data_IF_717115252980
#
_entry.id   IF_717115252980
#
_cell.length_a   1.000
_cell.length_b   1.000
_cell.length_c   1.000
_cell.angle_alpha   90.00
_cell.angle_beta   90.00
_cell.angle_gamma   90.00
#
_symmetry.space_group_name_H-M   'P 1'
#
loop_
_entity.id
_entity.type
_entity.pdbx_description
1 polymer ?
#
# COMPACT_ATOMS: atom_id res chain seq x y z
N UNK A 1 13.67 10.23 73.68
CA UNK A 1 12.36 8.99 73.11
C UNK A 1 11.95 9.13 72.11
N UNK A 2 12.22 8.34 70.89
CA UNK A 2 12.20 8.71 69.52
C UNK A 2 10.35 7.56 69.18
N UNK A 3 9.93 8.74 68.88
CA UNK A 3 8.60 7.78 68.41
C UNK A 3 8.53 7.95 66.71
N UNK A 4 8.46 6.90 66.39
CA UNK A 4 8.34 6.04 64.53
C UNK A 4 7.17 6.42 64.07
N UNK A 5 6.60 7.14 62.91
CA UNK A 5 5.47 7.12 62.48
C UNK A 5 5.49 6.14 61.96
N UNK A 6 4.36 5.33 61.93
CA UNK A 6 3.71 4.52 60.76
C UNK A 6 3.92 4.93 59.26
N UNK A 7 4.37 4.06 58.46
CA UNK A 7 4.63 4.11 56.70
C UNK A 7 3.55 3.19 56.51
N UNK A 8 2.28 4.19 55.60
CA UNK A 8 1.23 3.68 55.16
C UNK A 8 1.34 3.83 53.72
N UNK A 9 2.37 2.81 53.00
CA UNK A 9 2.08 2.33 51.94
C UNK A 9 1.08 1.67 51.78
N UNK A 10 -0.62 2.14 50.93
CA UNK A 10 -1.62 1.75 50.75
C UNK A 10 -1.13 1.76 48.72
N UNK A 11 -0.73 0.52 48.31
CA UNK A 11 -1.13 0.16 47.23
C UNK A 11 -2.28 0.31 46.73
N UNK A 12 -2.82 0.89 46.30
CA UNK A 12 -3.99 1.08 45.79
C UNK A 12 -4.12 0.30 44.42
N UNK A 13 -4.51 -0.58 44.29
CA UNK A 13 -4.42 -2.00 43.15
C UNK A 13 -6.10 -1.04 42.60
N UNK A 14 -5.88 0.00 41.30
CA UNK A 14 -6.79 0.21 41.12
C UNK A 14 -7.94 -0.65 40.18
N UNK A 15 -8.50 -1.70 40.84
CA UNK A 15 -9.52 -2.79 39.68
C UNK A 15 -10.01 -1.95 39.01
N UNK A 16 -10.03 -1.51 38.03
CA UNK A 16 -10.73 -0.92 37.33
C UNK A 16 -12.25 -1.85 37.09
N UNK A 17 -13.27 -1.88 37.64
CA UNK A 17 -14.46 -2.11 37.21
C UNK A 17 -14.95 -1.83 36.12
N UNK A 18 -14.76 -2.35 34.72
CA UNK A 18 -14.97 -2.35 33.62
C UNK A 18 -16.22 -2.77 33.83
N UNK A 19 -17.38 -1.96 33.90
CA UNK A 19 -18.93 -2.51 33.73
C UNK A 19 -18.95 -3.07 32.35
N UNK A 20 -19.46 -4.52 32.57
CA UNK A 20 -19.41 -5.34 31.15
C UNK A 20 -20.13 -4.50 29.94
N UNK A 21 -19.35 -4.11 29.18
CA UNK A 21 -19.95 -3.03 27.73
C UNK A 21 -20.65 -4.28 27.13
N UNK A 22 -21.77 -4.22 27.36
CA UNK A 22 -22.74 -5.10 26.19
C UNK A 22 -22.48 -5.23 24.80
N UNK A 23 -21.45 -5.25 24.01
CA UNK A 23 -21.35 -4.91 22.78
C UNK A 23 -22.27 -5.27 22.09
N UNK A 24 -23.08 -4.37 21.60
CA UNK A 24 -23.92 -4.75 19.72
C UNK A 24 -23.30 -6.22 18.99
N UNK A 25 -24.43 -6.67 18.60
CA UNK A 25 -23.74 -7.76 17.91
C UNK A 25 -22.67 -7.38 16.53
N UNK A 26 -23.25 -6.09 15.96
CA UNK A 26 -22.14 -5.75 14.75
C UNK A 26 -21.07 -5.07 15.39
N UNK A 27 -20.81 -4.89 16.71
CA UNK A 27 -19.44 -4.66 17.38
C UNK A 27 -18.45 -5.64 17.45
N UNK A 28 -19.21 -6.78 17.90
CA UNK A 28 -18.42 -8.17 18.10
C UNK A 28 -17.53 -8.96 16.45
N UNK A 29 -18.05 -7.75 15.22
CA UNK A 29 -17.64 -8.42 14.11
C UNK A 29 -16.10 -7.82 14.13
N UNK A 30 -15.64 -6.82 14.64
CA UNK A 30 -14.63 -6.05 14.74
C UNK A 30 -13.55 -7.03 15.56
N UNK A 31 -13.79 -7.86 16.34
CA UNK A 31 -12.66 -8.81 17.04
C UNK A 31 -12.70 -10.35 16.54
N UNK A 32 -12.01 -11.06 16.88
CA UNK A 32 -11.49 -12.24 16.68
C UNK A 32 -12.43 -12.89 17.86
N UNK A 33 -12.61 -14.06 17.06
CA UNK A 33 -13.21 -15.42 18.00
C UNK A 33 -13.01 -15.26 19.09
N UNK A 34 -13.41 -14.82 20.33
CA UNK A 34 -13.49 -14.87 21.81
C UNK A 34 -12.67 -16.01 22.38
N UNK A 35 -12.70 -17.61 21.50
CA UNK A 35 -11.14 -18.26 21.51
C UNK A 35 -10.19 -18.29 21.32
N UNK A 36 -10.53 -17.13 19.97
CA UNK A 36 -8.56 -17.10 19.75
C UNK A 36 -7.87 -16.28 20.39
N UNK A 37 -8.45 -15.56 21.24
CA UNK A 37 -7.56 -14.53 22.66
C UNK A 37 -7.00 -15.43 23.32
N UNK A 38 -5.51 -14.66 23.50
CA UNK A 38 -4.24 -14.33 24.25
C UNK A 38 -3.47 -15.55 23.59
N UNK A 39 -3.79 -16.20 22.42
CA UNK A 39 -2.94 -17.51 21.88
C UNK A 39 -1.80 -16.74 21.06
N UNK A 40 -0.66 -17.64 21.06
CA UNK A 40 0.56 -16.84 20.28
C UNK A 40 0.36 -17.43 18.65
N UNK A 41 -0.46 -18.50 18.45
CA UNK A 41 -0.68 -19.00 17.42
C UNK A 41 -2.15 -19.22 17.16
N UNK A 42 -2.60 -19.35 16.37
CA UNK A 42 -4.14 -20.33 15.82
C UNK A 42 -4.00 -21.42 15.80
N UNK A 43 -5.40 -22.07 15.84
CA UNK A 43 -5.35 -23.78 15.92
C UNK A 43 -5.21 -24.20 14.55
N UNK A 44 -4.64 -25.20 14.34
CA UNK A 44 -4.70 -25.51 12.64
C UNK A 44 -5.31 -25.44 11.92
N UNK A 45 -7.17 -25.96 12.43
CA UNK A 45 -8.24 -25.57 11.83
C UNK A 45 -9.08 -23.92 11.20
N UNK A 46 -8.44 -23.06 12.48
CA UNK A 46 -8.73 -21.83 12.12
C UNK A 46 -7.49 -20.86 11.82
N UNK A 47 -6.24 -21.58 11.22
CA UNK A 47 -5.14 -20.98 10.50
C UNK A 47 -5.48 -20.70 9.34
N UNK A 48 -5.01 -19.55 8.83
CA UNK A 48 -5.12 -18.47 7.74
C UNK A 48 -5.46 -19.71 6.77
N UNK A 49 -6.63 -19.70 5.47
CA UNK A 49 -6.33 -20.15 4.14
C UNK A 49 -5.51 -20.17 2.83
N UNK A 50 -5.45 -20.23 2.14
CA UNK A 50 -4.56 -19.71 0.83
C UNK A 50 -5.52 -18.88 0.21
N UNK A 51 -4.85 -17.73 -0.34
CA UNK A 51 -5.53 -16.57 -0.75
C UNK A 51 -6.12 -16.95 -2.14
N UNK A 52 -7.43 -16.41 -2.27
CA UNK A 52 -8.07 -16.85 -4.03
C UNK A 52 -7.27 -16.05 -5.13
N UNK A 53 -7.45 -17.24 -5.70
CA UNK A 53 -6.70 -17.03 -7.72
C UNK A 53 -7.25 -16.15 -7.98
N UNK A 54 -7.06 -15.83 -9.32
CA UNK A 54 -7.83 -14.58 -10.22
C UNK A 54 -8.28 -15.93 -10.78
N UNK A 55 -7.83 -17.10 -11.59
CA UNK A 55 -8.86 -17.83 -11.92
C UNK A 55 -9.91 -18.36 -11.45
N UNK A 56 -9.99 -19.11 -10.00
CA UNK A 56 -11.34 -19.02 -9.13
C UNK A 56 -12.07 -17.85 -9.45
N UNK A 57 -12.16 -16.90 -9.47
CA UNK A 57 -12.66 -15.50 -8.83
C UNK A 57 -13.65 -15.65 -10.68
N UNK A 58 -12.79 -15.57 -11.89
CA UNK A 58 -13.17 -15.71 -12.59
C UNK A 58 -14.20 -16.00 -13.18
N UNK A 59 -14.41 -17.60 -11.96
CA UNK A 59 -15.70 -18.42 -12.24
C UNK A 59 -16.61 -17.84 -11.91
N UNK A 60 -16.82 -16.92 -10.61
CA UNK A 60 -17.86 -16.82 -10.14
C UNK A 60 -18.33 -15.66 -10.37
N UNK A 61 -20.19 -15.58 -10.17
CA UNK A 61 -20.72 -14.51 -10.84
C UNK A 61 -20.06 -13.00 -10.20
N UNK A 62 -20.85 -11.91 -10.41
CA UNK A 62 -20.96 -10.73 -10.12
C UNK A 62 -21.21 -10.59 -8.72
N UNK A 63 -22.05 -10.94 -8.65
CA UNK A 63 -23.08 -10.98 -7.52
C UNK A 63 -22.32 -11.52 -6.11
N UNK A 64 -21.70 -12.73 -6.57
CA UNK A 64 -20.78 -12.84 -5.25
C UNK A 64 -19.73 -12.98 -5.36
N UNK A 65 -18.79 -12.21 -6.39
CA UNK A 65 -18.09 -11.41 -6.01
C UNK A 65 -18.08 -10.15 -4.99
N UNK A 66 -19.33 -9.79 -5.16
CA UNK A 66 -19.59 -8.59 -4.32
C UNK A 66 -19.89 -8.76 -2.67
N UNK A 67 -20.38 -10.28 -2.57
CA UNK A 67 -20.55 -10.60 -1.30
C UNK A 67 -19.06 -11.18 -0.88
N UNK A 68 -18.45 -11.27 -1.89
CA UNK A 68 -17.08 -11.93 -0.88
C UNK A 68 -16.24 -10.98 -0.74
N UNK A 69 -16.38 -9.25 -1.24
CA UNK A 69 -15.60 -8.21 -1.48
C UNK A 69 -16.09 -8.04 0.33
N UNK A 70 -17.28 -8.46 0.72
CA UNK A 70 -17.57 -7.33 1.81
C UNK A 70 -16.86 -8.65 3.06
N UNK A 71 -17.11 -9.93 2.48
CA UNK A 71 -16.38 -10.78 3.66
C UNK A 71 -14.99 -11.03 3.99
N UNK A 72 -14.30 -10.25 2.65
CA UNK A 72 -12.96 -9.82 3.18
C UNK A 72 -12.76 -8.43 3.49
N UNK A 73 -13.57 -7.89 3.50
CA UNK A 73 -14.00 -6.36 3.86
C UNK A 73 -13.67 -6.29 5.36
N UNK A 74 -14.79 -7.18 6.25
CA UNK A 74 -15.10 -7.41 7.46
C UNK A 74 -13.64 -7.63 8.10
N UNK A 75 -13.52 -9.23 7.32
CA UNK A 75 -12.03 -9.53 8.09
C UNK A 75 -10.64 -8.85 7.83
N UNK A 76 -10.48 -8.03 7.26
CA UNK A 76 -9.17 -6.82 6.77
C UNK A 76 -9.84 -6.21 8.31
N UNK A 77 -10.84 -5.33 8.08
CA UNK A 77 -11.24 -4.26 9.29
C UNK A 77 -11.25 -4.79 10.87
N UNK A 78 -11.44 -5.95 11.15
CA UNK A 78 -10.79 -6.88 12.52
C UNK A 78 -9.56 -7.00 12.68
N UNK A 79 -8.63 -7.41 11.34
CA UNK A 79 -7.23 -7.80 11.76
C UNK A 79 -6.79 -6.81 11.71
N UNK A 80 -7.09 -5.60 11.43
CA UNK A 80 -6.63 -3.91 11.45
C UNK A 80 -6.32 -3.34 12.75
N UNK A 81 -8.07 -3.74 13.44
CA UNK A 81 -8.59 -3.65 15.01
C UNK A 81 -7.20 -4.04 15.80
N UNK A 82 -6.94 -5.49 15.53
CA UNK A 82 -6.26 -6.31 16.29
C UNK A 82 -4.84 -5.94 15.93
N UNK A 83 -4.03 -5.95 14.86
CA UNK A 83 -2.43 -5.05 14.73
C UNK A 83 -2.56 -3.66 15.51
N UNK A 84 -4.01 -2.94 15.63
CA UNK A 84 -3.69 -1.72 16.06
C UNK A 84 -3.67 -2.01 17.64
N UNK A 85 -4.04 -2.83 18.36
CA UNK A 85 -4.11 -3.47 19.84
C UNK A 85 -3.18 -4.33 20.45
N UNK A 86 -2.57 -4.93 19.22
CA UNK A 86 -0.95 -5.45 19.46
C UNK A 86 -0.11 -4.68 19.86
N UNK A 87 -0.29 -4.08 18.87
CA UNK A 87 1.02 -2.60 19.03
C UNK A 87 0.77 -1.84 20.14
N UNK A 88 -0.31 -1.19 20.34
CA UNK A 88 -0.52 -0.78 21.43
C UNK A 88 -0.19 -1.44 22.89
N UNK A 89 0.07 -2.64 23.03
CA UNK A 89 0.46 -3.10 24.47
C UNK A 89 1.91 -4.02 23.85
N UNK A 90 2.95 -3.54 23.01
CA UNK A 90 4.05 -3.80 22.51
C UNK A 90 4.01 -5.48 22.41
N UNK A 91 3.13 -6.14 21.73
CA UNK A 91 3.10 -7.50 21.36
C UNK A 91 2.82 -7.50 19.90
N UNK A 92 3.72 -8.63 19.66
CA UNK A 92 3.70 -9.27 18.42
C UNK A 92 2.32 -9.81 18.15
N UNK A 93 1.23 -9.86 17.06
CA UNK A 93 -0.08 -10.18 16.22
C UNK A 93 0.36 -11.41 16.04
N UNK A 94 -0.53 -12.48 16.36
CA UNK A 94 -0.71 -13.61 15.97
C UNK A 94 -0.60 -13.94 14.59
N UNK A 95 -0.48 -14.53 13.55
CA UNK A 95 -0.76 -14.94 12.45
C UNK A 95 -0.64 -13.71 11.56
N UNK A 96 0.82 -12.77 11.50
CA UNK A 96 0.59 -11.45 10.94
C UNK A 96 0.16 -11.64 8.86
N UNK A 97 0.59 -13.19 8.07
CA UNK A 97 0.08 -13.30 7.58
C UNK A 97 -1.26 -13.29 6.74
N UNK A 98 -2.15 -13.30 7.71
CA UNK A 98 -3.43 -13.19 7.74
C UNK A 98 -3.60 -12.14 6.56
N UNK A 99 -2.93 -10.94 7.01
CA UNK A 99 -3.18 -9.24 6.74
C UNK A 99 -2.97 -9.71 4.94
N UNK A 100 -1.92 -10.21 4.82
CA UNK A 100 -1.02 -10.15 3.69
C UNK A 100 -2.24 -11.08 2.62
N UNK A 101 -2.51 -12.42 3.16
CA UNK A 101 -3.23 -13.05 2.03
C UNK A 101 -4.69 -12.34 1.54
N UNK A 102 -5.62 -11.88 2.66
CA UNK A 102 -6.55 -11.01 2.51
C UNK A 102 -6.10 -9.90 1.56
N UNK A 103 -5.19 -9.22 1.98
CA UNK A 103 -5.06 -8.07 0.57
C UNK A 103 -5.07 -8.70 -0.66
N UNK A 104 -4.30 -9.55 -0.99
CA UNK A 104 -4.14 -10.21 -1.96
C UNK A 104 -4.86 -10.64 -2.49
N UNK A 105 -6.38 -11.34 -1.55
CA UNK A 105 -7.73 -11.72 -2.24
C UNK A 105 -8.47 -10.60 -2.80
N UNK A 106 -8.29 -9.26 -1.71
CA UNK A 106 -8.93 -8.00 -2.48
C UNK A 106 -8.35 -7.67 -3.63
N UNK A 107 -7.26 -7.67 -3.94
CA UNK A 107 -6.65 -6.83 -5.40
C UNK A 107 -7.04 -7.80 -6.33
N UNK A 108 -7.08 -9.16 -6.23
CA UNK A 108 -7.38 -10.35 -7.54
C UNK A 108 -9.02 -9.85 -7.84
N UNK A 109 -9.75 -9.86 -6.60
CA UNK A 109 -10.80 -9.28 -7.25
C UNK A 109 -11.29 -8.22 -7.70
N UNK A 110 -10.10 -6.93 -7.67
CA UNK A 110 -10.39 -5.62 -7.86
C UNK A 110 -10.05 -5.70 -9.38
N UNK A 111 -8.87 -6.76 -9.68
CA UNK A 111 -8.19 -7.16 -10.95
C UNK A 111 -9.21 -7.75 -11.84
N UNK A 112 -10.26 -8.86 -11.40
CA UNK A 112 -11.03 -9.33 -12.20
C UNK A 112 -12.48 -8.53 -12.55
N UNK A 113 -12.77 -7.27 -11.49
CA UNK A 113 -13.52 -6.91 -11.72
C UNK A 113 -13.32 -5.90 -12.86
N UNK A 114 -12.62 -4.89 -12.88
CA UNK A 114 -11.56 -4.11 -13.49
C UNK A 114 -11.31 -4.84 -15.43
N UNK A 115 -11.41 -6.18 -15.29
CA UNK A 115 -10.85 -6.68 -16.22
C UNK A 115 -12.18 -7.16 -17.17
N UNK A 116 -13.07 -7.48 -16.00
CA UNK A 116 -14.70 -7.66 -16.58
C UNK A 116 -15.05 -6.24 -17.60
N UNK A 117 -14.98 -5.34 -16.71
CA UNK A 117 -15.65 -3.87 -16.93
C UNK A 117 -14.88 -3.95 -18.44
N UNK A 118 -13.36 -3.44 -18.29
CA UNK A 118 -13.00 -3.29 -19.50
C UNK A 118 -13.16 -4.13 -20.44
N UNK A 119 -13.35 -5.34 -20.23
CA UNK A 119 -13.83 -5.87 -21.58
C UNK A 119 -15.22 -5.47 -22.29
N UNK A 120 -16.22 -5.54 -21.34
CA UNK A 120 -17.67 -4.37 -21.96
C UNK A 120 -17.61 -3.24 -22.55
N UNK A 121 -16.89 -2.31 -21.74
CA UNK A 121 -16.75 -0.92 -22.39
C UNK A 121 -15.57 -1.08 -23.77
N UNK A 122 -14.72 -2.03 -24.21
CA UNK A 122 -14.25 -2.22 -25.51
C UNK A 122 -15.13 -2.78 -26.51
N UNK A 123 -16.17 -3.60 -26.09
CA UNK A 123 -17.18 -4.05 -27.07
C UNK A 123 -18.16 -3.38 -27.51
N UNK A 124 -18.80 -2.19 -26.60
CA UNK A 124 -19.82 -1.40 -26.53
C UNK A 124 -19.37 -0.29 -26.99
N UNK A 125 -18.26 0.57 -26.58
CA UNK A 125 -17.47 1.97 -27.38
C UNK A 125 -16.59 1.62 -28.01
N UNK A 126 -15.72 0.78 -27.68
CA UNK A 126 -14.02 0.23 -28.47
C UNK A 126 -13.35 1.20 -27.20
N UNK A 127 -13.85 1.41 -26.21
CA UNK A 127 -13.02 2.04 -25.29
C UNK A 127 -12.65 1.33 -23.82
N UNK A 128 -11.40 2.21 -23.51
CA UNK A 128 -11.37 0.90 -22.47
C UNK A 128 -12.40 1.51 -20.69
N UNK A 129 -11.76 0.61 -19.85
CA UNK A 129 -13.08 1.50 -18.54
C UNK A 129 -12.66 2.52 -17.91
N UNK A 130 -10.88 2.81 -17.93
CA UNK A 130 -10.39 3.74 -17.45
C UNK A 130 -10.42 5.13 -18.04
N UNK A 131 -10.65 6.19 -17.40
CA UNK A 131 -10.70 7.60 -17.52
C UNK A 131 -9.72 7.54 -18.62
N UNK A 132 -10.63 8.67 -19.60
CA UNK A 132 -9.31 9.29 -20.66
C UNK A 132 -8.45 9.81 -19.98
N UNK A 133 -7.27 9.54 -20.25
CA UNK A 133 -6.18 10.62 -20.32
C UNK A 133 -5.76 11.25 -21.38
N UNK A 134 -5.08 12.59 -21.06
CA UNK A 134 -4.75 13.78 -21.37
C UNK A 134 -2.98 14.39 -21.60
N UNK A 135 -2.46 14.31 -22.48
CA UNK A 135 -1.16 14.91 -22.13
C UNK A 135 -1.31 16.21 -21.96
N UNK A 136 -0.46 16.76 -21.15
CA UNK A 136 -0.56 18.18 -20.20
C UNK A 136 0.96 18.55 -19.94
N UNK A 137 1.54 19.55 -20.99
CA UNK A 137 2.86 20.33 -20.90
C UNK A 137 2.99 21.15 -19.28
N UNK A 138 3.55 21.13 -18.46
CA UNK A 138 4.07 21.33 -17.50
C UNK A 138 4.62 22.90 -17.89
N UNK A 139 4.73 23.23 -16.95
CA UNK A 139 5.23 25.63 -16.91
C UNK A 139 6.65 25.11 -17.47
N UNK A 140 7.44 24.03 -16.87
CA UNK A 140 9.00 23.53 -17.30
C UNK A 140 9.48 23.11 -18.21
N UNK A 141 7.93 22.76 -19.26
CA UNK A 141 7.99 22.05 -20.47
C UNK A 141 8.03 20.55 -20.38
N UNK A 142 7.74 19.94 -19.05
CA UNK A 142 7.31 18.48 -19.40
C UNK A 142 6.36 18.21 -19.62
N UNK A 143 6.22 17.34 -20.95
CA UNK A 143 4.82 16.52 -20.86
C UNK A 143 4.48 15.33 -20.20
N UNK A 144 3.42 15.29 -19.19
CA UNK A 144 3.24 14.10 -18.34
C UNK A 144 1.38 13.90 -18.77
N UNK A 145 0.99 12.55 -18.40
CA UNK A 145 -0.26 12.08 -18.87
C UNK A 145 -1.13 12.58 -17.41
N UNK A 146 -2.20 13.49 -17.81
CA UNK A 146 -3.39 13.50 -16.45
C UNK A 146 -4.77 13.18 -16.84
N UNK A 147 -5.38 12.37 -15.76
CA UNK A 147 -7.01 11.91 -15.99
C UNK A 147 -7.77 13.24 -16.24
N UNK A 148 -8.51 13.45 -17.27
CA UNK A 148 -9.58 13.74 -17.29
C UNK A 148 -10.40 13.67 -16.03
N UNK A 149 -10.77 15.18 -15.09
CA UNK A 149 -11.71 15.17 -14.16
C UNK A 149 -13.04 15.51 -14.87
N UNK A 150 -14.58 15.55 -14.00
CA UNK A 150 -15.58 15.58 -14.53
C UNK A 150 -15.71 17.29 -14.11
N UNK A 151 -16.32 17.73 -14.98
CA UNK A 151 -16.69 19.09 -14.92
C UNK A 151 -18.24 19.31 -14.61
N UNK A 152 -18.66 19.97 -13.89
CA UNK A 152 -20.10 20.48 -13.73
C UNK A 152 -20.79 21.31 -15.35
N UNK A 153 -20.05 22.48 -15.59
CA UNK A 153 -20.24 23.09 -16.74
C UNK A 153 -19.18 22.81 -17.96
N UNK A 154 -19.66 22.59 -19.38
CA UNK A 154 -18.42 22.38 -20.21
C UNK A 154 -17.35 23.63 -20.11
N UNK A 155 -16.31 23.79 -20.63
CA UNK A 155 -15.15 24.37 -21.09
C UNK A 155 -15.79 25.91 -21.13
N UNK A 156 -15.51 27.28 -20.77
CA UNK A 156 -15.54 28.27 -21.64
C UNK A 156 -15.57 28.89 -23.19
N UNK A 157 -15.83 29.14 -23.66
CA UNK A 157 -14.90 29.20 -25.17
C UNK A 157 -13.84 29.98 -24.98
N UNK A 158 -12.64 29.39 -24.77
CA UNK A 158 -11.41 29.87 -25.44
C UNK A 158 -10.44 29.89 -24.05
N UNK A 159 -11.62 29.25 -22.72
CA UNK A 159 -10.72 28.76 -21.95
C UNK A 159 -10.54 27.40 -22.28
N UNK A 160 -9.44 26.77 -22.13
CA UNK A 160 -8.55 25.24 -22.37
C UNK A 160 -8.74 24.93 -20.61
N UNK A 161 -9.28 24.04 -20.35
CA UNK A 161 -8.93 23.26 -19.03
C UNK A 161 -7.47 23.60 -18.44
N UNK A 162 -6.63 23.29 -19.69
CA UNK A 162 -5.38 23.32 -19.11
C UNK A 162 -4.59 24.52 -20.30
N UNK A 163 -3.85 25.07 -20.31
CA UNK A 163 -3.09 25.90 -21.01
C UNK A 163 -1.83 25.21 -21.34
N UNK A 164 -1.63 25.05 -22.65
CA UNK A 164 -0.50 24.73 -23.09
C UNK A 164 0.38 26.23 -22.22
N UNK A 165 1.68 26.16 -21.32
CA UNK A 165 1.95 26.95 -20.99
C UNK A 165 2.96 27.15 -22.10
N UNK A 166 3.15 28.71 -22.02
CA UNK A 166 4.45 29.48 -22.99
C UNK A 166 6.10 28.52 -22.85
N UNK A 167 6.30 28.14 -23.03
CA UNK A 167 7.58 27.79 -22.78
C UNK A 167 8.33 28.61 -23.33
N UNK A 168 9.50 29.24 -22.39
CA UNK A 168 10.34 30.37 -22.08
C UNK A 168 11.53 29.79 -22.40
N UNK A 169 12.91 30.47 -22.57
CA UNK A 169 13.96 30.35 -22.64
C UNK A 169 14.45 29.24 -21.77
N UNK A 170 14.20 29.64 -20.07
CA UNK A 170 13.91 29.20 -18.68
C UNK A 170 13.44 27.37 -18.86
N UNK A 171 12.65 27.23 -19.14
CA UNK A 171 11.98 26.01 -19.58
C UNK A 171 12.59 25.06 -20.27
N UNK A 172 13.52 25.69 -21.09
CA UNK A 172 14.39 24.98 -22.44
C UNK A 172 15.62 24.89 -21.54
N UNK A 173 16.22 25.71 -20.61
CA UNK A 173 17.22 25.57 -19.91
C UNK A 173 17.36 24.66 -19.22
N UNK A 174 15.69 24.21 -18.10
CA UNK A 174 15.65 23.38 -17.29
C UNK A 174 15.31 22.35 -17.85
N UNK A 175 14.84 21.71 -18.55
CA UNK A 175 14.86 20.16 -19.32
C UNK A 175 16.55 20.07 -20.12
N UNK A 176 17.21 20.87 -20.54
CA UNK A 176 18.49 20.96 -21.08
C UNK A 176 19.14 20.06 -19.43
N UNK A 177 18.92 21.19 -18.45
CA UNK A 177 19.72 20.85 -17.05
C UNK A 177 19.64 19.37 -16.76
N UNK A 178 18.24 18.80 -17.00
CA UNK A 178 17.79 18.07 -16.20
C UNK A 178 18.06 16.72 -17.14
N UNK A 179 17.90 16.69 -18.27
CA UNK A 179 18.87 16.34 -19.40
C UNK A 179 20.42 15.32 -19.17
N UNK A 180 20.59 16.67 -19.20
CA UNK A 180 22.49 16.31 -18.56
C UNK A 180 22.27 15.95 -16.91
N UNK A 181 21.43 16.31 -15.92
CA UNK A 181 21.47 15.54 -14.50
C UNK A 181 21.32 14.08 -14.67
N UNK A 182 20.54 13.60 -15.65
CA UNK A 182 19.90 12.40 -15.76
C UNK A 182 20.86 11.40 -16.41
N UNK A 183 21.89 12.32 -17.55
CA UNK A 183 23.00 11.92 -18.15
C UNK A 183 23.60 11.66 -16.78
N UNK A 184 24.50 12.07 -16.31
CA UNK A 184 25.45 12.05 -15.49
C UNK A 184 24.97 11.09 -13.97
N UNK A 185 23.25 11.23 -13.31
CA UNK A 185 23.34 9.57 -13.00
C UNK A 185 23.41 8.59 -13.15
N UNK A 186 22.59 8.60 -14.92
CA UNK A 186 22.67 7.25 -15.47
C UNK A 186 24.30 6.96 -15.26
N UNK A 187 25.14 7.21 -16.33
CA UNK A 187 26.89 7.12 -15.80
C UNK A 187 27.42 6.64 -14.68
N UNK A 188 26.83 7.57 -13.93
CA UNK A 188 27.45 6.85 -11.90
C UNK A 188 26.78 5.59 -11.83
N UNK A 189 24.98 5.25 -12.23
CA UNK A 189 24.75 4.26 -11.72
C UNK A 189 25.72 2.98 -12.74
N UNK A 190 25.96 3.10 -13.95
CA UNK A 190 26.27 2.53 -14.83
C UNK A 190 27.93 1.89 -14.10
N UNK A 191 29.04 2.93 -14.04
CA UNK A 191 30.04 2.62 -12.94
C UNK A 191 29.95 2.51 -11.65
N UNK A 192 28.70 2.65 -10.92
CA UNK A 192 28.33 1.41 -10.12
C UNK A 192 28.22 -0.26 -10.21
N UNK A 193 27.33 -0.41 -11.07
CA UNK A 193 27.16 -1.59 -11.88
C UNK A 193 28.43 -2.16 -11.84
N UNK A 194 29.19 -1.95 -12.95
CA UNK A 194 30.64 -2.36 -13.21
C UNK A 194 31.94 -2.68 -12.27
N UNK A 195 31.39 -1.53 -11.23
CA UNK A 195 32.42 -1.81 -9.73
C UNK A 195 31.99 -3.21 -9.27
N UNK A 196 30.42 -3.20 -8.67
CA UNK A 196 29.62 -4.46 -8.31
C UNK A 196 30.08 -5.64 -9.02
N UNK A 197 30.51 -5.39 -10.38
CA UNK A 197 30.48 -7.02 -11.13
C UNK A 197 32.04 -7.20 -11.45
N UNK A 198 32.94 -6.18 -11.28
CA UNK A 198 34.44 -6.36 -10.78
C UNK A 198 34.75 -6.80 -9.59
N UNK A 199 33.98 -7.10 -8.43
CA UNK A 199 34.31 -7.54 -6.50
C UNK A 199 34.24 -8.63 -6.98
N UNK A 200 34.96 -9.65 -6.38
CA UNK A 200 35.15 -10.89 -6.39
C UNK A 200 35.01 -11.18 -4.87
N UNK A 201 34.77 -12.44 -4.51
CA UNK A 201 34.34 -13.05 -3.11
C UNK A 201 35.57 -12.85 -2.19
N UNK A 202 36.45 -12.77 -2.98
CA UNK A 202 37.89 -12.77 -2.12
C UNK A 202 37.53 -11.61 -1.76
N UNK A 203 37.63 -10.33 -2.73
CA UNK A 203 38.08 -8.92 -2.47
C UNK A 203 36.58 -8.24 -1.49
N UNK A 204 35.67 -9.35 -1.30
CA UNK A 204 34.89 -8.79 -0.45
C UNK A 204 35.25 -9.78 1.35
N UNK A 205 35.58 -10.52 0.98
CA UNK A 205 36.59 -11.30 2.19
C UNK A 205 37.68 -10.62 2.89
N UNK A 206 38.16 -10.06 2.09
CA UNK A 206 39.49 -8.95 3.12
C UNK A 206 39.47 -7.49 2.22
N UNK A 207 38.05 -7.39 2.55
CA UNK A 207 38.15 -6.15 1.95
C UNK A 207 38.78 -5.01 1.12
N UNK A 208 38.73 -5.77 -0.28
CA UNK A 208 40.04 -4.81 -1.20
C UNK A 208 39.15 -4.03 -2.19
N UNK A 209 39.85 -2.99 -2.54
CA UNK A 209 38.73 -2.31 -3.41
C UNK A 209 39.03 -2.92 -4.81
N UNK A 210 37.52 -2.73 -5.42
CA UNK A 210 37.52 -3.41 -6.90
C UNK A 210 38.88 -2.15 -7.65
N UNK A 211 39.32 -2.88 -8.69
CA UNK A 211 40.10 -2.04 -9.86
C UNK A 211 39.45 -0.95 -10.41
N UNK A 212 39.94 0.44 -10.17
CA UNK A 212 38.93 1.09 -11.02
C UNK A 212 39.20 1.08 -12.48
N UNK A 213 38.40 0.74 -13.16
CA UNK A 213 38.03 0.59 -14.62
C UNK A 213 37.84 2.07 -14.90
N UNK A 214 38.96 3.20 -15.29
CA UNK A 214 39.04 4.16 -16.03
C UNK A 214 38.43 3.65 -17.21
N UNK A 215 37.43 4.08 -18.09
CA UNK A 215 36.70 4.40 -19.29
C UNK A 215 38.40 4.96 -19.92
N UNK A 216 38.61 4.31 -21.08
CA UNK A 216 39.78 4.59 -22.17
C UNK A 216 38.96 4.96 -23.39
#
# INVERSE_FOLDING_TARGET
MWRSLPSLMSSAVRSQNVAATRHSSTMKQFFDDEANFGKAELRPKARPGRSWTEEELRLKSNSDLHKLWYVCLKERNMLITMKKAHVSRARNMPNPERIDRVQESMDRIETVVHERNDAVFKLETGESADPRKRTITSFAGFTYEKQATEHYSPPQPGKKEYETPYLDDDAYMMQKLWQEKEFLKNRDRLDDEKRRAARTEDMDRFKRGAPRVFNR
#
